data_IF_667373386158
#
_entry.id   IF_667373386158
#
_cell.length_a   1.000
_cell.length_b   1.000
_cell.length_c   1.000
_cell.angle_alpha   90.00
_cell.angle_beta   90.00
_cell.angle_gamma   90.00
#
_symmetry.space_group_name_H-M   'P 1'
#
loop_
_entity.id
_entity.type
_entity.pdbx_description
1 polymer ?
#
# COMPACT_ATOMS: atom_id res chain seq x y z
N UNK A 1 24.32 -8.53 -9.68
CA UNK A 1 24.80 -9.01 -8.50
C UNK A 1 24.25 -10.00 -7.74
N UNK A 2 24.67 -11.45 -7.06
CA UNK A 2 23.29 -12.25 -6.01
C UNK A 2 24.34 -13.02 -5.31
N UNK A 3 23.95 -14.06 -4.62
CA UNK A 3 24.72 -14.77 -3.50
C UNK A 3 23.38 -15.57 -2.66
N UNK A 4 23.73 -16.16 -1.92
CA UNK A 4 22.84 -16.97 -0.87
C UNK A 4 22.22 -16.04 -0.24
N UNK A 5 20.59 -16.28 0.00
CA UNK A 5 19.98 -15.42 1.26
C UNK A 5 19.74 -15.73 2.79
N UNK A 6 19.49 -15.19 3.84
CA UNK A 6 19.36 -15.60 5.10
C UNK A 6 18.18 -14.87 5.63
N UNK A 7 16.97 -15.50 6.13
CA UNK A 7 16.56 -14.82 6.43
C UNK A 7 15.69 -15.26 7.87
N UNK A 8 15.21 -13.91 9.14
CA UNK A 8 14.82 -14.38 9.88
C UNK A 8 12.96 -14.02 10.05
N UNK A 9 13.01 -14.88 10.55
CA UNK A 9 11.22 -15.60 10.55
C UNK A 9 10.72 -15.31 12.00
N UNK A 10 10.08 -14.83 12.26
CA UNK A 10 9.17 -14.78 13.47
C UNK A 10 7.86 -15.93 13.59
N UNK A 11 7.39 -16.79 14.41
CA UNK A 11 6.63 -17.60 14.77
C UNK A 11 5.46 -16.40 16.07
N UNK A 12 4.29 -15.75 15.33
CA UNK A 12 3.60 -15.03 16.42
C UNK A 12 2.39 -15.82 16.69
N UNK A 13 2.37 -17.07 16.52
CA UNK A 13 1.17 -18.16 17.01
C UNK A 13 0.94 -18.33 18.77
N UNK A 14 0.22 -18.45 18.94
CA UNK A 14 0.19 -18.96 20.34
C UNK A 14 0.82 -20.03 21.05
N UNK A 15 1.42 -20.36 22.02
CA UNK A 15 2.43 -21.74 22.44
C UNK A 15 1.47 -22.97 21.82
N UNK A 16 0.37 -23.12 22.01
CA UNK A 16 -0.50 -24.27 21.95
C UNK A 16 -0.52 -24.56 20.36
N UNK A 17 0.00 -23.45 19.55
CA UNK A 17 -0.37 -23.80 18.12
C UNK A 17 1.18 -24.09 18.09
N UNK A 18 2.41 -23.50 18.13
CA UNK A 18 3.07 -23.92 18.15
C UNK A 18 3.74 -25.30 18.75
N UNK A 19 3.40 -25.37 19.81
CA UNK A 19 3.52 -27.32 20.16
C UNK A 19 3.54 -28.56 19.21
N UNK A 20 1.86 -27.73 18.56
CA UNK A 20 1.24 -28.92 17.57
C UNK A 20 2.23 -29.15 16.12
N UNK A 21 2.38 -27.45 15.48
CA UNK A 21 3.06 -27.40 14.22
C UNK A 21 4.23 -26.26 14.61
N UNK A 22 5.60 -27.30 14.55
CA UNK A 22 6.82 -26.00 14.80
C UNK A 22 6.76 -25.03 13.75
N UNK A 23 7.13 -23.75 14.20
CA UNK A 23 7.04 -22.56 13.01
C UNK A 23 8.29 -22.71 12.13
N UNK A 24 9.41 -23.38 12.39
CA UNK A 24 9.97 -23.85 11.04
C UNK A 24 9.61 -24.42 9.71
N UNK A 25 8.72 -25.29 10.33
CA UNK A 25 7.79 -26.13 9.39
C UNK A 25 7.02 -25.30 8.11
N UNK A 26 6.66 -24.24 8.98
CA UNK A 26 5.32 -23.03 8.59
C UNK A 26 6.31 -21.87 7.93
N UNK A 27 7.77 -21.85 7.83
CA UNK A 27 8.51 -20.78 6.87
C UNK A 27 8.58 -20.77 5.47
N UNK A 28 7.80 -20.01 4.97
CA UNK A 28 7.30 -19.63 3.31
C UNK A 28 6.74 -20.32 3.05
N UNK A 29 5.63 -20.89 3.79
CA UNK A 29 4.40 -21.76 3.40
C UNK A 29 3.04 -20.38 3.68
N UNK A 30 3.29 -19.24 3.52
CA UNK A 30 1.45 -18.90 3.25
C UNK A 30 1.14 -18.36 4.81
N UNK A 31 1.95 -18.69 5.58
CA UNK A 31 1.01 -18.64 6.98
C UNK A 31 1.35 -17.25 7.40
N UNK A 32 0.42 -16.71 7.71
CA UNK A 32 0.48 -14.90 7.93
C UNK A 32 0.52 -14.77 9.55
N UNK A 33 0.91 -15.59 10.20
CA UNK A 33 1.72 -15.58 11.78
C UNK A 33 3.16 -15.90 11.85
N UNK A 34 3.38 -16.59 10.73
CA UNK A 34 4.90 -17.02 10.83
C UNK A 34 5.48 -16.13 9.61
N UNK A 35 6.39 -14.86 10.01
CA UNK A 35 6.33 -14.18 9.27
C UNK A 35 7.94 -13.25 9.30
N UNK A 36 8.62 -13.61 7.78
CA UNK A 36 9.49 -12.70 7.52
C UNK A 36 9.61 -11.43 8.52
N UNK A 37 10.57 -11.25 8.96
CA UNK A 37 10.79 -9.86 9.56
C UNK A 37 11.89 -9.11 8.66
N UNK A 38 13.26 -9.87 8.41
CA UNK A 38 14.47 -9.33 7.69
C UNK A 38 15.13 -10.25 6.91
N UNK A 39 15.22 -9.97 6.03
CA UNK A 39 16.15 -10.65 4.50
C UNK A 39 17.49 -10.17 4.51
N UNK A 40 18.38 -10.86 4.66
CA UNK A 40 20.26 -10.56 4.45
C UNK A 40 20.76 -11.44 3.03
N UNK A 41 20.78 -10.74 2.11
CA UNK A 41 21.78 -11.00 0.77
C UNK A 41 23.16 -10.96 0.61
N UNK A 42 23.59 -12.17 1.05
CA UNK A 42 25.44 -12.26 0.62
C UNK A 42 25.74 -12.30 -0.52
N UNK A 43 26.05 -10.97 -0.91
CA UNK A 43 26.38 -10.92 -2.71
C UNK A 43 27.42 -11.15 -2.88
N UNK A 44 28.07 -12.37 -3.26
CA UNK A 44 29.70 -12.69 -3.81
C UNK A 44 29.67 -13.09 -5.45
N UNK A 45 28.42 -13.03 -6.71
CA UNK A 45 28.75 -13.28 -8.05
C UNK A 45 27.66 -12.38 -8.59
N UNK A 46 28.43 -12.13 -9.50
CA UNK A 46 27.61 -11.40 -11.03
C UNK A 46 27.02 -12.56 -11.71
N UNK A 47 25.44 -12.59 -11.99
CA UNK A 47 24.76 -13.98 -12.90
C UNK A 47 25.13 -12.87 -14.04
N UNK A 48 25.27 -13.90 -15.15
CA UNK A 48 25.77 -13.70 -16.73
C UNK A 48 24.82 -13.84 -17.50
N UNK A 49 24.23 -13.30 -18.91
CA UNK A 49 23.16 -13.46 -19.57
C UNK A 49 22.89 -15.17 -19.70
N UNK A 50 24.06 -15.74 -19.80
CA UNK A 50 24.21 -16.87 -19.87
C UNK A 50 23.67 -17.90 -18.83
N UNK A 51 23.80 -17.44 -17.47
CA UNK A 51 23.46 -18.27 -16.39
C UNK A 51 24.53 -18.61 -15.33
N UNK A 52 25.61 -18.09 -15.93
CA UNK A 52 26.61 -18.39 -15.46
C UNK A 52 27.55 -17.30 -13.71
N UNK A 53 28.17 -17.73 -13.22
CA UNK A 53 28.04 -17.10 -12.05
C UNK A 53 29.90 -16.20 -12.07
N UNK A 54 30.10 -15.16 -12.12
CA UNK A 54 31.38 -14.54 -12.13
C UNK A 54 31.56 -14.02 -10.65
N UNK A 55 32.59 -14.09 -9.99
CA UNK A 55 32.72 -13.59 -8.40
C UNK A 55 32.81 -12.28 -8.79
N UNK A 56 32.40 -11.67 -7.56
CA UNK A 56 32.65 -10.38 -7.33
C UNK A 56 33.91 -9.65 -7.12
N UNK A 57 34.32 -8.17 -7.30
CA UNK A 57 35.35 -7.87 -6.84
C UNK A 57 35.71 -7.75 -5.46
N UNK A 58 34.24 -7.52 -4.76
CA UNK A 58 34.35 -7.84 -3.46
C UNK A 58 32.71 -7.63 -3.08
N UNK A 59 32.67 -8.53 -1.41
CA UNK A 59 31.45 -9.13 -1.18
C UNK A 59 30.76 -8.20 -0.46
N UNK A 60 29.61 -8.07 -0.82
CA UNK A 60 28.58 -7.35 -0.19
C UNK A 60 27.28 -7.86 0.39
N UNK A 61 26.76 -6.83 1.34
CA UNK A 61 25.40 -7.61 2.22
C UNK A 61 24.48 -6.48 1.73
N UNK A 62 23.46 -7.18 0.73
CA UNK A 62 22.25 -6.47 0.67
C UNK A 62 21.12 -6.87 1.79
N UNK A 63 20.58 -6.01 2.74
CA UNK A 63 20.19 -5.99 3.62
C UNK A 63 18.24 -5.52 3.78
N UNK A 64 17.62 -6.26 4.26
CA UNK A 64 15.89 -5.69 4.08
C UNK A 64 15.57 -5.90 5.27
N UNK A 65 15.23 -4.57 5.65
CA UNK A 65 13.96 -5.38 7.07
C UNK A 65 13.00 -4.68 7.10
N UNK A 66 12.03 -5.68 7.43
CA UNK A 66 10.43 -4.74 7.22
C UNK A 66 9.89 -4.38 8.63
N UNK A 67 10.39 -2.78 8.21
CA UNK A 67 9.50 -1.92 9.48
C UNK A 67 8.32 -2.22 10.00
N UNK A 68 7.26 -2.50 9.18
CA UNK A 68 5.72 -2.60 9.75
C UNK A 68 6.00 -4.40 10.47
N UNK A 69 6.76 -4.89 9.54
CA UNK A 69 6.54 -5.92 10.22
C UNK A 69 7.30 -6.71 11.70
N UNK A 70 8.28 -5.46 11.66
CA UNK A 70 9.50 -5.52 12.99
C UNK A 70 8.29 -4.76 14.41
N UNK A 71 7.83 -3.96 14.04
CA UNK A 71 6.58 -3.07 14.83
C UNK A 71 5.95 -4.19 15.62
N UNK A 72 5.19 -4.33 14.28
CA UNK A 72 4.44 -5.75 14.62
C UNK A 72 4.46 -6.48 15.65
N UNK A 73 5.76 -7.53 15.83
CA UNK A 73 6.40 -7.85 16.48
C UNK A 73 6.80 -7.39 17.80
N UNK A 74 7.47 -6.44 17.94
CA UNK A 74 7.73 -5.11 19.38
C UNK A 74 6.55 -5.10 20.08
N UNK A 75 5.39 -5.08 19.57
CA UNK A 75 4.13 -4.20 19.96
C UNK A 75 3.69 -6.02 20.24
N UNK A 76 3.55 -6.88 19.97
CA UNK A 76 3.05 -8.21 19.39
C UNK A 76 1.23 -7.95 19.20
N UNK A 77 1.28 -7.77 18.43
CA UNK A 77 0.00 -7.18 17.32
C UNK A 77 0.34 -8.36 15.78
N UNK A 78 -1.30 -9.05 16.06
CA UNK A 78 -1.51 -9.83 15.05
C UNK A 78 -1.67 -9.56 13.68
N UNK A 79 -1.75 -8.21 13.40
CA UNK A 79 -1.61 -7.09 11.95
C UNK A 79 -0.80 -6.34 12.23
N UNK A 80 -0.01 -6.12 11.22
CA UNK A 80 0.70 -4.43 10.85
C UNK A 80 -0.45 -3.46 11.23
N UNK A 81 -1.79 -3.46 10.82
CA UNK A 81 -2.31 -2.53 11.25
C UNK A 81 -3.24 -2.07 12.46
N UNK A 82 -2.76 -3.19 13.19
CA UNK A 82 -3.41 -2.49 15.14
C UNK A 82 -1.97 -2.48 15.84
N UNK A 83 -0.93 -1.92 14.84
CA UNK A 83 0.07 -1.12 15.61
C UNK A 83 -0.38 0.58 15.40
N UNK A 84 0.49 1.07 16.44
CA UNK A 84 0.32 2.43 16.69
C UNK A 84 0.74 3.32 15.29
N UNK A 85 1.52 3.06 14.46
CA UNK A 85 1.91 2.90 13.07
C UNK A 85 0.57 3.83 12.07
N UNK A 86 -0.01 2.48 12.04
CA UNK A 86 -1.62 3.00 11.73
C UNK A 86 -2.70 3.28 12.27
N UNK A 87 -3.17 2.73 13.44
CA UNK A 87 -4.06 2.67 14.37
C UNK A 87 -4.35 4.60 14.56
N UNK A 88 -3.52 5.41 14.52
CA UNK A 88 -3.81 6.78 14.60
C UNK A 88 -4.65 7.20 13.34
N UNK A 89 -4.16 6.72 12.30
CA UNK A 89 -4.60 7.03 10.93
C UNK A 89 -6.35 6.31 10.88
N UNK A 90 -6.08 5.21 10.84
CA UNK A 90 -7.57 4.36 11.09
C UNK A 90 -8.73 4.94 11.90
N UNK A 91 -8.02 5.93 13.19
CA UNK A 91 -9.21 6.59 14.11
C UNK A 91 -9.38 7.34 13.57
N UNK A 92 -8.51 8.60 12.55
CA UNK A 92 -8.90 9.86 12.36
C UNK A 92 -9.79 9.53 10.74
N UNK A 93 -9.76 8.25 10.20
CA UNK A 93 -10.58 8.00 9.20
C UNK A 93 -11.92 7.89 9.73
N UNK A 94 -12.33 6.53 11.07
CA UNK A 94 -13.40 6.83 11.63
C UNK A 94 -14.58 7.47 12.24
N UNK A 95 -13.39 8.53 12.36
CA UNK A 95 -14.21 9.81 13.10
C UNK A 95 -14.56 10.62 11.29
N UNK A 96 -13.97 11.07 10.58
CA UNK A 96 -14.18 11.74 9.09
C UNK A 96 -15.28 11.07 8.64
N UNK A 97 -15.23 9.55 8.15
CA UNK A 97 -16.24 8.77 7.31
C UNK A 97 -17.62 8.23 8.36
N UNK A 98 -17.37 8.69 9.65
CA UNK A 98 -18.34 7.75 10.71
C UNK A 98 -18.46 6.56 10.54
N UNK A 99 -17.50 5.76 10.12
CA UNK A 99 -18.22 4.27 9.69
C UNK A 99 -17.04 3.54 10.72
N UNK A 100 -17.26 2.43 10.97
CA UNK A 100 -16.36 1.66 12.27
C UNK A 100 -15.28 0.72 11.13
N UNK A 101 -14.10 0.53 12.02
CA UNK A 101 -12.91 -0.67 11.77
C UNK A 101 -13.11 -1.47 12.34
N UNK A 102 -13.51 -2.67 11.81
CA UNK A 102 -13.69 -4.05 12.67
C UNK A 102 -12.81 -5.10 12.42
N UNK A 103 -11.40 -4.94 11.59
CA UNK A 103 -9.91 -5.52 11.34
C UNK A 103 -10.92 -6.98 10.78
N UNK A 104 -11.82 -6.59 9.96
CA UNK A 104 -12.14 -8.36 9.61
C UNK A 104 -11.33 -8.14 7.66
N UNK A 105 -11.75 -9.23 6.92
CA UNK A 105 -11.35 -9.48 5.61
C UNK A 105 -12.57 -8.65 4.24
N UNK A 106 -13.26 -7.87 4.82
CA UNK A 106 -14.57 -7.34 4.48
C UNK A 106 -14.37 -6.26 3.68
N UNK A 107 -14.80 -5.38 2.59
CA UNK A 107 -14.52 -4.56 1.86
C UNK A 107 -14.38 -3.09 2.37
N UNK A 108 -14.96 -2.76 3.44
CA UNK A 108 -14.66 -1.52 4.06
C UNK A 108 -13.73 -1.99 5.32
N UNK A 109 -12.89 -2.93 5.60
CA UNK A 109 -12.30 -2.73 6.81
C UNK A 109 -11.05 -3.20 5.75
N UNK A 110 -10.67 -3.79 4.76
CA UNK A 110 -9.54 -3.57 3.82
C UNK A 110 -9.60 -2.39 3.38
N UNK A 111 -10.76 -1.19 2.92
CA UNK A 111 -10.41 0.41 2.53
C UNK A 111 -9.85 1.21 3.78
N UNK A 112 -10.25 0.97 4.76
CA UNK A 112 -9.63 1.78 6.15
C UNK A 112 -7.99 1.06 6.20
N UNK A 113 -7.60 -0.11 5.63
CA UNK A 113 -6.01 -0.41 5.80
C UNK A 113 -5.55 0.19 4.07
N UNK A 114 -5.95 0.32 3.21
CA UNK A 114 -5.71 0.78 1.92
C UNK A 114 -5.33 2.37 2.21
N UNK A 115 -6.18 3.19 3.04
CA UNK A 115 -5.87 4.23 3.47
C UNK A 115 -4.87 4.61 3.94
N UNK A 116 -4.91 3.96 5.14
CA UNK A 116 -3.73 4.31 5.99
C UNK A 116 -2.33 3.57 5.57
N UNK A 117 -2.16 2.74 4.90
CA UNK A 117 -1.07 2.73 3.69
C UNK A 117 -0.29 3.58 2.82
N UNK A 118 -1.51 3.76 2.24
CA UNK A 118 -1.42 4.64 0.71
C UNK A 118 -1.25 6.22 1.85
N UNK A 119 -1.92 7.01 2.26
CA UNK A 119 -1.17 8.16 2.72
C UNK A 119 0.07 8.37 3.31
N UNK A 120 0.45 7.42 3.66
CA UNK A 120 1.91 7.50 4.19
C UNK A 120 2.83 7.69 2.84
N UNK A 121 2.51 6.71 2.00
CA UNK A 121 3.54 6.41 0.95
C UNK A 121 2.97 7.47 0.33
N UNK A 122 1.87 8.15 -0.25
CA UNK A 122 1.50 9.59 -0.81
C UNK A 122 2.32 10.88 0.18
N UNK A 123 2.11 10.71 1.17
CA UNK A 123 2.26 11.60 1.73
C UNK A 123 4.41 11.95 1.67
N UNK A 124 4.62 11.14 2.44
CA UNK A 124 6.46 11.29 1.96
C UNK A 124 6.85 11.32 0.38
N UNK A 125 6.25 10.94 -0.15
CA UNK A 125 6.91 10.70 -1.64
C UNK A 125 6.43 12.00 -2.24
N UNK A 126 5.78 12.52 -1.66
CA UNK A 126 5.46 14.13 -2.26
C UNK A 126 6.15 15.13 -1.80
N UNK A 127 6.65 15.25 -0.05
CA UNK A 127 7.25 16.14 0.67
C UNK A 127 8.64 15.61 -0.35
N UNK A 128 9.25 14.42 -0.55
CA UNK A 128 10.54 14.05 -0.88
C UNK A 128 10.73 14.72 -2.62
N UNK A 129 9.98 15.91 -2.86
CA UNK A 129 9.77 16.37 -4.73
C UNK A 129 9.17 15.09 -5.13
N UNK A 130 8.53 14.09 -5.62
CA UNK A 130 7.70 13.44 -6.40
C UNK A 130 6.50 14.31 -6.56
N UNK A 131 6.01 14.74 -7.34
CA UNK A 131 4.56 15.26 -7.38
C UNK A 131 3.65 13.67 -8.15
N UNK A 132 2.42 14.10 -8.43
CA UNK A 132 1.85 13.30 -9.41
C UNK A 132 1.57 13.41 -10.45
N UNK A 133 1.89 12.55 -11.51
CA UNK A 133 1.73 12.74 -12.92
C UNK A 133 1.51 11.98 -14.01
N UNK A 134 1.23 12.42 -14.87
CA UNK A 134 1.05 11.30 -16.21
C UNK A 134 1.71 10.07 -16.63
N UNK A 135 3.81 10.84 -16.13
CA UNK A 135 4.61 9.61 -16.60
C UNK A 135 5.21 8.99 -15.37
N UNK A 136 6.54 8.34 -15.88
CA UNK A 136 7.44 8.10 -14.86
C UNK A 136 7.24 7.75 -13.31
N UNK A 137 7.12 7.90 -12.70
CA UNK A 137 7.54 7.86 -11.03
C UNK A 137 6.05 8.70 -10.62
N UNK A 138 6.19 10.08 -10.81
CA UNK A 138 5.13 10.62 -10.27
C UNK A 138 3.29 9.57 -11.39
N UNK A 139 3.32 9.07 -12.04
CA UNK A 139 2.45 8.20 -12.44
C UNK A 139 1.65 6.90 -11.33
N UNK A 140 3.04 6.61 -10.98
CA UNK A 140 3.29 5.34 -9.85
C UNK A 140 2.50 6.04 -8.78
N UNK A 141 2.73 7.34 -8.39
CA UNK A 141 2.02 7.82 -7.31
C UNK A 141 0.23 8.03 -7.35
N UNK A 142 0.34 9.26 -8.49
CA UNK A 142 -1.03 9.52 -8.83
C UNK A 142 -2.03 7.72 -8.87
N UNK A 143 -1.43 6.57 -9.90
CA UNK A 143 -2.33 5.72 -9.16
C UNK A 143 -2.37 4.89 -7.71
N UNK A 144 -1.48 5.14 -6.92
CA UNK A 144 -1.64 4.47 -5.44
C UNK A 144 -3.07 6.09 -4.86
N UNK A 145 -2.69 7.45 -5.52
CA UNK A 145 -3.49 8.03 -4.70
C UNK A 145 -5.01 7.67 -5.58
N UNK A 146 -5.19 7.97 -6.15
CA UNK A 146 -6.53 7.25 -7.11
C UNK A 146 -7.31 5.43 -6.77
N UNK A 147 -6.29 4.93 -6.81
CA UNK A 147 -6.89 3.71 -5.97
C UNK A 147 -7.19 3.90 -4.19
N UNK A 148 -6.61 4.79 -3.60
CA UNK A 148 -6.74 4.64 -2.28
C UNK A 148 -8.58 5.72 -2.52
N UNK A 149 -8.78 6.89 -3.38
CA UNK A 149 -9.80 7.57 -3.29
C UNK A 149 -10.86 6.47 -4.01
N UNK A 150 -10.64 5.86 -4.80
CA UNK A 150 -11.66 4.88 -5.45
C UNK A 150 -12.28 3.48 -4.12
N UNK A 151 -11.03 3.22 -3.54
CA UNK A 151 -11.71 2.32 -1.99
C UNK A 151 -12.36 3.14 -1.20
N UNK A 152 -12.58 4.29 -0.59
CA UNK A 152 -13.18 5.12 0.15
C UNK A 152 -14.60 5.43 -0.42
N UNK A 153 -14.58 5.72 -1.54
CA UNK A 153 -15.65 6.18 -2.44
C UNK A 153 -16.93 5.06 -2.24
N UNK A 154 -16.14 4.13 -2.97
CA UNK A 154 -16.80 3.00 -3.20
C UNK A 154 -17.57 2.20 -1.91
N UNK A 155 -16.34 2.07 -0.72
CA UNK A 155 -16.71 0.85 0.42
C UNK A 155 -16.74 1.69 1.32
N UNK A 156 -16.43 3.23 2.23
CA UNK A 156 -16.41 3.45 3.16
C UNK A 156 -17.85 4.78 2.56
N UNK A 157 -18.22 4.80 1.44
CA UNK A 157 -19.16 5.59 1.04
C UNK A 157 -19.07 6.93 1.09
N UNK A 158 -18.16 7.40 1.03
CA UNK A 158 -17.26 9.35 1.64
C UNK A 158 -17.31 9.92 0.22
N UNK A 159 -17.40 10.79 -0.10
CA UNK A 159 -17.82 11.31 -1.22
C UNK A 159 -17.07 12.58 -1.89
N UNK A 160 -16.16 13.10 -0.60
CA UNK A 160 -15.51 14.08 -0.65
C UNK A 160 -14.12 13.72 -0.51
N UNK A 161 -12.84 14.80 -0.70
CA UNK A 161 -11.75 14.54 -0.52
C UNK A 161 -11.17 14.30 0.79
N UNK A 162 -10.85 13.28 1.41
CA UNK A 162 -10.76 12.37 2.15
C UNK A 162 -9.27 12.60 2.90
N UNK A 163 -8.28 12.14 2.01
CA UNK A 163 -7.07 11.71 2.27
C UNK A 163 -5.92 13.04 2.48
N UNK A 164 -6.12 14.19 2.02
CA UNK A 164 -5.96 15.35 2.37
C UNK A 164 -5.75 15.41 3.84
N UNK A 165 -6.71 15.32 4.54
CA UNK A 165 -7.37 15.59 5.72
C UNK A 165 -6.67 14.22 6.92
N UNK A 166 -6.16 13.15 6.38
CA UNK A 166 -5.61 12.20 7.06
C UNK A 166 -3.96 12.61 7.23
N UNK A 167 -3.37 13.20 6.69
CA UNK A 167 -2.36 13.88 6.45
C UNK A 167 -1.26 14.44 7.34
N UNK A 168 -2.26 15.32 8.30
CA UNK A 168 -1.78 15.73 9.35
C UNK A 168 -1.59 14.99 10.67
N UNK A 169 -2.21 13.58 10.58
CA UNK A 169 -2.09 12.66 11.41
C UNK A 169 -0.60 11.74 11.29
N UNK A 170 -0.66 11.84 9.85
CA UNK A 170 0.85 11.23 9.71
C UNK A 170 2.40 12.42 9.90
N UNK A 171 1.79 13.51 9.31
CA UNK A 171 2.77 14.84 9.97
C UNK A 171 3.13 14.73 10.59
N UNK A 172 2.27 14.54 12.03
CA UNK A 172 2.42 14.97 13.76
C UNK A 172 3.03 13.44 14.07
N UNK A 173 2.58 12.00 13.77
CA UNK A 173 3.43 10.90 14.45
C UNK A 173 4.81 10.80 13.81
N UNK A 174 5.21 11.42 12.19
CA UNK A 174 6.56 11.00 12.52
C UNK A 174 7.41 12.66 12.86
N UNK A 175 6.74 13.47 13.08
CA UNK A 175 7.29 14.95 13.09
C UNK A 175 9.09 15.04 13.73
N UNK A 176 8.92 14.38 14.68
CA UNK A 176 10.38 13.82 15.22
C UNK A 176 11.62 13.24 14.84
N UNK A 177 11.01 12.17 13.68
CA UNK A 177 12.15 11.28 13.19
C UNK A 177 12.31 12.31 11.49
N UNK A 178 11.14 12.37 11.12
CA UNK A 178 10.81 12.76 9.38
C UNK A 178 9.93 14.21 9.29
N UNK A 179 10.95 15.82 10.02
CA UNK A 179 10.56 16.89 10.17
C UNK A 179 9.92 17.51 8.88
N UNK A 180 10.43 17.11 7.81
CA UNK A 180 10.28 17.38 6.38
C UNK A 180 9.00 17.51 6.23
N UNK A 181 8.51 16.33 6.57
CA UNK A 181 6.87 16.29 6.16
C UNK A 181 5.94 17.07 7.32
N UNK A 182 6.24 17.59 8.63
CA UNK A 182 5.55 18.34 8.93
C UNK A 182 5.77 19.72 8.50
N UNK A 183 6.66 19.91 8.06
CA UNK A 183 6.89 21.62 7.42
C UNK A 183 6.68 21.72 6.06
N UNK A 184 6.07 20.41 5.30
CA UNK A 184 5.84 20.57 4.16
C UNK A 184 4.19 20.11 4.35
N UNK A 185 3.73 20.22 5.27
CA UNK A 185 2.27 19.91 5.15
C UNK A 185 1.09 20.45 4.57
N UNK A 186 1.38 21.92 4.40
CA UNK A 186 0.30 22.31 3.80
C UNK A 186 0.55 22.56 2.40
N UNK A 187 1.56 22.15 1.43
CA UNK A 187 1.89 22.01 0.43
C UNK A 187 0.93 20.73 0.05
N UNK A 188 1.77 19.52 0.57
CA UNK A 188 1.68 17.93 0.67
C UNK A 188 -0.01 17.83 0.54
N UNK A 189 -0.49 18.51 1.13
CA UNK A 189 -2.27 18.42 1.89
C UNK A 189 -2.90 18.97 0.67
N UNK A 190 -2.57 20.20 0.17
CA UNK A 190 -2.95 20.72 -0.92
C UNK A 190 -2.88 20.24 -2.37
N UNK A 191 -1.36 19.44 -2.92
CA UNK A 191 -1.37 18.64 -3.79
C UNK A 191 -2.14 17.38 -4.18
N UNK A 192 -2.39 16.82 -2.62
CA UNK A 192 -3.57 15.32 -2.64
C UNK A 192 -4.66 16.41 -2.59
N UNK A 193 -5.18 16.97 -2.13
CA UNK A 193 -6.68 17.55 -2.40
C UNK A 193 -6.90 17.78 -4.00
N UNK A 194 -6.11 18.50 -4.47
CA UNK A 194 -6.68 18.78 -5.77
C UNK A 194 -6.64 17.55 -6.77
N UNK A 195 -5.43 16.69 -6.44
CA UNK A 195 -5.57 15.40 -7.52
C UNK A 195 -7.02 15.02 -7.06
N UNK A 196 -7.53 14.34 -5.90
CA UNK A 196 -8.83 13.90 -4.97
C UNK A 196 -9.68 14.22 -6.19
N UNK A 197 -9.83 16.18 -5.67
CA UNK A 197 -11.07 16.75 -6.54
C UNK A 197 -10.88 16.19 -7.84
N UNK A 198 -10.16 16.39 -8.72
CA UNK A 198 -10.11 16.04 -10.14
C UNK A 198 -10.44 14.53 -10.43
N UNK A 199 -9.90 13.63 -9.45
CA UNK A 199 -10.16 12.26 -9.42
C UNK A 199 -11.88 12.51 -9.47
N UNK A 200 -12.52 12.45 -8.25
CA UNK A 200 -13.91 12.79 -7.79
C UNK A 200 -14.56 13.24 -8.97
N UNK A 201 -14.56 14.06 -9.83
CA UNK A 201 -15.11 14.60 -10.55
C UNK A 201 -15.23 13.76 -11.85
N UNK A 202 -14.60 12.74 -11.58
CA UNK A 202 -14.43 11.56 -13.10
C UNK A 202 -15.15 10.16 -12.86
N UNK A 203 -14.45 10.21 -11.52
CA UNK A 203 -14.65 8.77 -10.96
C UNK A 203 -16.56 8.55 -10.71
N UNK A 204 -17.32 9.09 -10.59
CA UNK A 204 -18.65 8.99 -10.76
C UNK A 204 -19.44 8.38 -11.68
N UNK A 205 -18.89 9.11 -12.57
CA UNK A 205 -18.46 9.31 -14.65
C UNK A 205 -18.53 7.71 -14.75
N UNK A 206 -17.44 7.42 -14.33
CA UNK A 206 -16.61 6.40 -14.87
C UNK A 206 -17.30 5.42 -14.79
N UNK A 207 -17.53 4.94 -12.84
CA UNK A 207 -18.40 4.05 -12.63
C UNK A 207 -19.70 3.90 -13.35
N UNK A 208 -20.51 4.30 -13.32
CA UNK A 208 -21.59 4.37 -14.54
C UNK A 208 -21.49 3.80 -15.43
N UNK A 209 -20.03 4.18 -16.24
CA UNK A 209 -19.74 3.91 -17.16
C UNK A 209 -19.49 1.90 -17.09
N UNK A 210 -18.27 2.13 -16.60
CA UNK A 210 -18.08 0.51 -16.12
C UNK A 210 -19.27 -0.11 -16.06
N UNK A 211 -20.55 0.09 -14.83
CA UNK A 211 -21.94 -0.62 -15.01
C UNK A 211 -22.61 -0.96 -15.96
N UNK A 212 -22.59 0.06 -17.05
CA UNK A 212 -23.22 -0.12 -18.51
C UNK A 212 -22.47 -1.00 -19.20
N UNK A 213 -21.08 -1.11 -19.13
CA UNK A 213 -20.21 -2.02 -20.03
C UNK A 213 -20.47 -3.72 -19.35
N UNK A 214 -20.25 -3.52 -17.96
CA UNK A 214 -20.33 -4.92 -17.66
C UNK A 214 -22.12 -5.75 -17.70
N UNK A 215 -23.22 -4.48 -17.74
CA UNK A 215 -24.31 -4.88 -18.42
C UNK A 215 -24.73 -5.57 -19.75
N UNK A 216 -23.85 -4.98 -20.80
CA UNK A 216 -23.32 -5.29 -21.69
C UNK A 216 -22.79 -6.18 -22.29
N UNK A 217 -22.19 -6.47 -21.63
CA UNK A 217 -20.79 -7.83 -21.88
C UNK A 217 -21.79 -9.16 -21.63
N UNK A 218 -21.23 -9.88 -23.02
CA UNK A 218 -22.11 -11.04 -22.86
C UNK A 218 -21.25 -12.57 -21.95
N UNK A 219 -20.29 -11.87 -21.26
CA UNK A 219 -19.25 -13.42 -20.33
C UNK A 219 -18.63 -11.91 -19.23
N UNK A 220 -17.71 -12.68 -18.90
CA UNK A 220 -16.23 -11.82 -18.14
C UNK A 220 -15.67 -11.08 -18.36
N UNK A 221 -15.34 -10.93 -19.93
CA UNK A 221 -14.48 -10.24 -20.73
C UNK A 221 -14.84 -8.65 -20.61
N UNK A 222 -14.30 -7.26 -20.81
CA UNK A 222 -14.98 -6.20 -21.67
C UNK A 222 -13.51 -6.18 -22.81
N UNK A 223 -14.20 -5.60 -23.53
CA UNK A 223 -13.04 -5.19 -24.83
C UNK A 223 -11.74 -4.42 -24.15
N UNK A 224 -11.08 -4.61 -24.85
CA UNK A 224 -9.61 -3.25 -24.70
C UNK A 224 -9.92 -2.24 -25.08
N UNK A 225 -11.34 -1.92 -25.87
CA UNK A 225 -11.43 -0.36 -26.61
C UNK A 225 -12.40 -0.26 -25.35
N UNK A 226 -13.16 -0.37 -24.55
CA UNK A 226 -13.57 0.12 -23.79
C UNK A 226 -12.59 0.07 -22.19
N UNK A 227 -12.00 -0.47 -22.39
CA UNK A 227 -11.13 -0.61 -20.92
C UNK A 227 -9.89 0.94 -21.28
N UNK A 228 -9.83 1.15 -22.59
CA UNK A 228 -8.93 1.93 -22.87
C UNK A 228 -9.75 3.17 -23.12
N UNK A 229 -10.93 3.20 -22.78
CA UNK A 229 -12.06 4.43 -22.69
C UNK A 229 -12.30 4.93 -21.55
N UNK A 230 -11.97 4.10 -20.49
CA UNK A 230 -11.99 3.92 -18.96
C UNK A 230 -10.95 4.26 -18.69
N UNK A 231 -9.26 3.94 -18.88
CA UNK A 231 -8.43 4.48 -18.68
C UNK A 231 -8.35 5.96 -19.35
N UNK A 232 -8.07 6.57 -20.24
CA UNK A 232 -8.28 7.53 -21.65
C UNK A 232 -8.73 8.71 -20.60
N UNK A 233 -10.25 8.18 -20.76
CA UNK A 233 -11.33 9.48 -20.36
C UNK A 233 -11.57 9.89 -18.93
N UNK A 234 -11.68 8.53 -18.46
CA UNK A 234 -12.14 8.67 -16.99
C UNK A 234 -10.99 8.80 -15.95
N UNK A 235 -10.11 8.37 -16.39
CA UNK A 235 -8.47 7.80 -15.54
C UNK A 235 -8.66 7.21 -14.94
N UNK A 236 -9.58 5.94 -14.73
CA UNK A 236 -9.14 4.82 -14.47
C UNK A 236 -8.04 3.92 -14.53
N UNK A 237 -7.41 3.40 -13.59
CA UNK A 237 -6.01 2.84 -13.65
C UNK A 237 -6.47 1.57 -14.73
N UNK A 238 -5.53 0.59 -15.06
CA UNK A 238 -6.27 -0.69 -15.65
C UNK A 238 -6.16 -1.51 -14.69
N UNK A 239 -5.80 -1.96 -13.46
CA UNK A 239 -5.93 -2.79 -12.15
C UNK A 239 -7.43 -2.32 -11.87
N UNK A 240 -7.47 -0.97 -12.10
CA UNK A 240 -9.59 -0.95 -11.13
C UNK A 240 -10.47 -1.74 -12.69
N UNK A 241 -10.01 -2.14 -13.47
CA UNK A 241 -10.96 -2.18 -14.74
C UNK A 241 -10.72 -4.23 -14.55
N UNK A 242 -9.89 -4.39 -13.99
CA UNK A 242 -9.37 -5.77 -14.03
C UNK A 242 -10.28 -6.33 -13.22
#
# INVERSE_FOLDING_TARGET
>A
PCGPCSEIHVDMRPDHERALIPGRDLVNKDNPQVIEIWNNVFMQYNRLKDGSLQPLPAQHVDTGMGFERLVRVIQNKTSNYDTDIFSGTIAATEKITGKKYLAGDDKESIAFRVLADHIRAIGFTIADGQLPSNTGAGYVIRRILRRAVRYYYSYLQYKQPLLYQLLPVIATQFSTVFPELDKQQEFVSKVIREEEEAFLRTLDKGLKRMDSIIAAASGKTISGKDAFELLDTFGFPIDLTR
#
